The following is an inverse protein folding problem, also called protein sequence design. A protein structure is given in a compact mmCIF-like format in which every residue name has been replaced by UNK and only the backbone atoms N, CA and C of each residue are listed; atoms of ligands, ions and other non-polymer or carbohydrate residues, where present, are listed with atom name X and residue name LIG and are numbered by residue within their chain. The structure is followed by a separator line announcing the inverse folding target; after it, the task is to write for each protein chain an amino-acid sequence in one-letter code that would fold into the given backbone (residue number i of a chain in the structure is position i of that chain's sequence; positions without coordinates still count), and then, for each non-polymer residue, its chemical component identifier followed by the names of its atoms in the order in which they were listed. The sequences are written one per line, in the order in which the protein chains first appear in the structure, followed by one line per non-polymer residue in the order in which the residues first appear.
data_IF_603072532347
#
_entry.id   IF_603072532347
#
_cell.length_a   1.000
_cell.length_b   1.000
_cell.length_c   1.000
_cell.angle_alpha   90.00
_cell.angle_beta   90.00
_cell.angle_gamma   90.00
#
_symmetry.space_group_name_H-M   'P 1'
#
loop_
_entity.id
_entity.type
_entity.pdbx_description
1 polymer ?
#
# COMPACT_ATOMS: atom_id res chain seq x y z
N UNK A 1 -6.20 -13.36 -0.38
CA UNK A 1 -4.64 -12.59 -1.30
C UNK A 1 -4.49 -12.56 -2.64
N UNK A 2 -4.34 -11.82 -3.25
CA UNK A 2 -3.32 -11.78 -4.51
C UNK A 2 -2.26 -12.89 -4.73
N UNK A 3 -2.64 -13.50 -5.54
CA UNK A 3 -1.36 -14.31 -6.08
C UNK A 3 0.13 -13.43 -6.41
N UNK A 4 1.11 -13.02 -5.65
CA UNK A 4 2.40 -12.93 -5.44
C UNK A 4 3.47 -14.24 -5.54
N UNK A 5 3.86 -13.94 -6.69
CA UNK A 5 5.34 -14.71 -7.06
C UNK A 5 6.41 -14.66 -7.30
N UNK A 6 7.26 -15.08 -7.10
CA UNK A 6 8.97 -15.26 -7.62
C UNK A 6 8.94 -15.82 -8.53
N UNK A 7 9.47 -15.36 -9.86
CA UNK A 7 9.93 -15.78 -11.03
C UNK A 7 11.30 -15.40 -11.73
N UNK A 8 11.70 -16.68 -12.04
CA UNK A 8 13.43 -16.78 -12.49
C UNK A 8 12.73 -16.49 -14.22
N UNK A 9 13.89 -15.33 -14.48
CA UNK A 9 13.74 -15.19 -15.72
C UNK A 9 15.34 -15.67 -16.65
N UNK A 10 15.40 -17.16 -17.22
CA UNK A 10 16.74 -17.10 -17.55
C UNK A 10 17.00 -15.59 -18.86
N UNK A 11 18.00 -15.27 -18.94
CA UNK A 11 18.35 -14.17 -19.83
C UNK A 11 19.93 -14.68 -20.47
N UNK A 12 19.88 -15.45 -21.32
CA UNK A 12 21.18 -15.93 -22.05
C UNK A 12 22.06 -16.98 -20.91
N UNK A 13 22.78 -18.06 -21.18
CA UNK A 13 23.36 -18.84 -20.91
C UNK A 13 24.37 -18.82 -19.39
N UNK A 14 24.41 -17.47 -18.97
CA UNK A 14 25.11 -17.22 -17.61
C UNK A 14 24.55 -16.60 -16.80
N UNK A 15 23.35 -15.74 -17.01
CA UNK A 15 22.62 -15.34 -15.98
C UNK A 15 21.68 -15.28 -15.33
N UNK A 16 20.99 -15.73 -14.14
CA UNK A 16 19.51 -15.98 -13.93
C UNK A 16 19.22 -14.25 -13.15
N UNK A 17 18.33 -14.18 -13.53
CA UNK A 17 17.24 -12.70 -13.05
C UNK A 17 16.16 -13.69 -12.24
N UNK A 18 16.34 -13.09 -10.86
CA UNK A 18 14.95 -13.13 -10.40
C UNK A 18 14.16 -12.15 -9.77
N UNK A 19 13.33 -11.83 -10.37
CA UNK A 19 11.84 -10.93 -10.05
C UNK A 19 10.68 -11.24 -9.44
N UNK A 20 10.53 -10.25 -8.75
CA UNK A 20 9.18 -10.77 -8.31
C UNK A 20 7.58 -9.92 -8.74
N UNK A 21 6.83 -10.64 -9.36
CA UNK A 21 5.55 -10.00 -10.01
C UNK A 21 4.17 -10.34 -9.01
N UNK A 22 3.78 -8.99 -9.30
CA UNK A 22 2.32 -8.74 -7.96
C UNK A 22 1.53 -8.47 -9.24
N UNK A 23 -0.10 -9.39 -8.80
CA UNK A 23 -1.03 -9.05 -8.81
C UNK A 23 -1.80 -7.68 -9.28
N UNK A 24 -2.22 -6.76 -10.12
CA UNK A 24 -2.74 -5.32 -9.78
C UNK A 24 -4.52 -5.69 -8.76
N UNK A 25 -4.45 -5.17 -8.50
CA UNK A 25 -5.80 -5.11 -7.48
C UNK A 25 -6.94 -4.28 -7.89
N UNK A 26 -6.19 -3.17 -8.71
CA UNK A 26 -7.45 -2.17 -9.65
C UNK A 26 -7.89 -2.74 -10.98
N UNK A 27 -7.53 -4.25 -11.45
CA UNK A 27 -7.74 -4.66 -12.18
C UNK A 27 -8.44 -5.94 -12.50
N UNK A 28 -9.75 -5.95 -12.71
CA UNK A 28 -10.68 -6.98 -12.65
C UNK A 28 -10.80 -7.83 -14.00
N UNK A 29 -11.50 -9.45 -13.77
CA UNK A 29 -12.08 -9.61 -15.02
C UNK A 29 -13.32 -9.17 -15.04
N UNK A 30 -14.04 -8.63 -15.88
CA UNK A 30 -15.27 -9.14 -16.46
C UNK A 30 -15.82 -10.64 -16.22
N UNK A 31 -16.72 -11.59 -16.12
CA UNK A 31 -16.91 -12.67 -16.15
C UNK A 31 -16.90 -13.56 -17.75
N UNK A 32 -16.60 -14.91 -17.51
CA UNK A 32 -16.36 -15.38 -18.66
C UNK A 32 -16.97 -15.53 -20.11
N UNK A 33 -17.08 -14.19 -20.70
CA UNK A 33 -17.32 -13.99 -21.99
C UNK A 33 -15.74 -13.80 -22.85
N UNK A 34 -16.32 -14.47 -24.16
CA UNK A 34 -15.02 -14.23 -25.11
C UNK A 34 -14.54 -13.45 -25.26
N UNK A 35 -15.16 -11.90 -24.62
CA UNK A 35 -14.57 -10.50 -25.20
C UNK A 35 -13.94 -10.34 -23.49
N UNK A 36 -12.23 -10.18 -23.52
CA UNK A 36 -11.62 -9.65 -22.39
C UNK A 36 -11.57 -8.13 -21.92
N UNK A 37 -12.93 -7.86 -21.58
CA UNK A 37 -12.77 -6.76 -21.01
C UNK A 37 -12.56 -6.43 -19.69
N UNK A 38 -11.78 -5.85 -19.49
CA UNK A 38 -10.48 -5.66 -18.26
C UNK A 38 -11.57 -4.63 -17.41
N UNK A 39 -11.91 -4.77 -16.52
CA UNK A 39 -13.02 -3.88 -15.89
C UNK A 39 -11.78 -3.19 -14.62
N UNK A 40 -11.58 -1.49 -15.03
CA UNK A 40 -10.51 -0.63 -14.18
C UNK A 40 -11.15 -0.34 -13.07
N UNK A 41 -10.75 -0.60 -11.59
CA UNK A 41 -10.90 -0.03 -10.26
C UNK A 41 -10.57 1.46 -10.40
N UNK A 42 -10.96 2.54 -10.18
CA UNK A 42 -10.45 3.74 -9.70
C UNK A 42 -9.30 3.49 -8.62
N UNK A 43 -8.13 4.04 -8.60
CA UNK A 43 -7.37 3.83 -7.12
C UNK A 43 -6.71 5.14 -7.38
N UNK A 44 -6.46 5.75 -5.85
CA UNK A 44 -5.87 6.96 -5.18
C UNK A 44 -4.97 6.44 -4.25
N UNK A 45 -3.61 6.78 -4.18
CA UNK A 45 -2.78 7.24 -3.29
C UNK A 45 -3.54 8.38 -2.16
N UNK A 46 -2.59 8.29 -0.99
CA UNK A 46 -2.96 9.08 0.15
C UNK A 46 -1.86 10.24 -0.49
N UNK A 47 -0.97 10.31 -1.02
CA UNK A 47 -0.43 11.59 -1.09
C UNK A 47 -1.37 12.41 -2.37
N UNK A 48 -2.35 11.89 -3.21
CA UNK A 48 -3.08 12.45 -4.40
C UNK A 48 -4.21 13.05 -3.45
N UNK A 49 -4.58 11.84 -2.80
CA UNK A 49 -6.15 12.45 -1.56
C UNK A 49 -5.89 13.28 -1.03
N UNK A 50 -4.88 13.87 0.20
CA UNK A 50 -4.22 14.57 0.83
C UNK A 50 -3.56 16.06 -0.09
N UNK A 51 -3.90 15.90 -1.54
CA UNK A 51 -2.91 17.24 -2.50
C UNK A 51 -1.79 17.62 -1.95
N UNK A 52 -0.82 16.46 -1.69
CA UNK A 52 0.69 16.95 -1.78
C UNK A 52 1.38 16.43 -2.94
N UNK A 53 2.37 16.90 -3.27
CA UNK A 53 3.76 16.15 -4.53
C UNK A 53 4.04 14.98 -4.05
N UNK A 54 4.12 14.55 -5.25
CA UNK A 54 5.47 13.02 -4.86
C UNK A 54 6.34 13.03 -4.28
N UNK A 55 6.96 14.19 -4.19
CA UNK A 55 8.10 14.99 -3.49
C UNK A 55 8.36 15.31 -1.72
N UNK A 56 6.88 15.45 -1.64
CA UNK A 56 6.29 14.86 -0.08
C UNK A 56 6.11 13.61 0.60
N UNK A 57 6.22 12.61 -0.18
CA UNK A 57 5.69 11.43 0.31
C UNK A 57 5.97 10.72 1.77
N UNK A 58 7.09 11.34 2.12
CA UNK A 58 7.56 11.46 3.24
C UNK A 58 6.90 12.49 4.90
N UNK A 59 6.48 13.79 4.07
CA UNK A 59 6.30 14.61 4.84
C UNK A 59 4.38 14.69 5.21
N UNK A 60 4.06 13.75 5.93
CA UNK A 60 3.09 13.23 6.83
C UNK A 60 2.80 12.23 7.92
N UNK A 61 2.14 12.68 8.84
CA UNK A 61 1.94 11.72 10.23
C UNK A 61 1.06 10.36 9.60
N UNK A 62 0.51 9.51 10.55
CA UNK A 62 -0.33 8.68 10.37
C UNK A 62 -1.28 9.06 10.98
N UNK A 63 -1.78 10.09 11.47
CA UNK A 63 -3.26 11.12 11.92
C UNK A 63 -3.53 11.28 10.40
N UNK A 64 -3.03 12.08 9.69
CA UNK A 64 -3.31 12.67 8.30
C UNK A 64 -3.50 11.58 7.60
N UNK A 65 -3.11 9.84 7.34
CA UNK A 65 -3.98 8.76 6.84
C UNK A 65 -4.87 8.54 7.64
N UNK A 66 -5.06 8.47 8.66
CA UNK A 66 -7.01 8.77 9.44
C UNK A 66 -7.90 9.98 9.03
N UNK A 67 -7.11 10.51 8.57
CA UNK A 67 -8.10 11.99 8.27
C UNK A 67 -8.57 11.45 6.99
N UNK A 68 -7.61 11.03 5.40
CA UNK A 68 -7.85 10.67 4.36
C UNK A 68 -9.14 9.38 4.92
N UNK A 69 -8.90 8.83 5.87
CA UNK A 69 -10.03 7.55 5.59
C UNK A 69 -11.29 7.94 6.34
N UNK A 70 -11.19 8.47 6.93
CA UNK A 70 -11.90 9.51 7.56
C UNK A 70 -13.22 10.00 6.78
N UNK A 71 -12.41 10.84 5.75
CA UNK A 71 -12.89 11.45 4.10
C UNK A 71 -13.61 11.11 3.59
N UNK A 72 -12.48 9.90 3.27
CA UNK A 72 -13.19 9.68 1.80
C UNK A 72 -13.23 7.76 1.89
N UNK A 73 -13.35 7.16 2.57
CA UNK A 73 -13.75 5.73 3.00
C UNK A 73 -15.66 5.53 3.01
N UNK A 74 -15.53 4.53 2.50
CA UNK A 74 -16.52 4.39 2.77
C UNK A 74 -17.17 3.41 4.23
N UNK A 75 -16.04 2.47 4.32
CA UNK A 75 -15.61 1.86 5.97
C UNK A 75 -15.05 1.92 6.90
N UNK A 76 -14.93 3.70 7.12
CA UNK A 76 -13.99 4.35 8.15
C UNK A 76 -13.98 3.15 9.14
N UNK A 77 -14.46 2.65 9.75
CA UNK A 77 -13.80 1.86 10.92
C UNK A 77 -13.28 0.70 10.94
N UNK A 78 -13.96 0.00 9.63
CA UNK A 78 -13.24 -0.95 9.00
C UNK A 78 -11.71 -0.82 9.05
N UNK A 79 -11.26 0.64 7.60
CA UNK A 79 -10.46 0.69 7.44
C UNK A 79 -9.47 1.39 8.45
N UNK A 80 -10.34 2.27 9.49
CA UNK A 80 -9.31 2.92 10.17
C UNK A 80 -8.14 1.53 11.29
N UNK A 81 -8.84 0.65 11.49
CA UNK A 81 -8.45 -0.74 11.89
C UNK A 81 -7.14 -1.37 11.20
N UNK A 82 -7.65 -1.66 9.53
CA UNK A 82 -6.73 -2.29 8.73
C UNK A 82 -5.54 -1.13 8.87
N UNK A 83 -5.61 0.14 8.78
CA UNK A 83 -4.42 0.74 8.75
C UNK A 83 -3.83 0.92 10.21
N UNK A 84 -4.04 0.91 11.15
CA UNK A 84 -3.77 0.19 12.08
C UNK A 84 -2.68 -1.12 12.35
N UNK A 85 -3.72 -1.85 11.90
CA UNK A 85 -2.86 -3.30 11.54
C UNK A 85 -1.59 -3.35 10.71
N UNK A 86 -2.14 -2.75 10.12
CA UNK A 86 -0.80 -2.38 8.77
C UNK A 86 0.61 -1.75 9.51
N UNK A 87 0.29 -0.60 10.43
CA UNK A 87 1.45 0.04 10.93
C UNK A 87 2.27 -1.01 11.89
N UNK A 88 1.27 -1.76 12.74
CA UNK A 88 1.99 -2.51 13.60
C UNK A 88 2.52 -3.42 13.10
N UNK A 89 2.33 -4.23 11.27
CA UNK A 89 2.78 -5.37 10.99
C UNK A 89 4.38 -4.71 10.77
N UNK A 90 4.34 -3.39 9.99
CA UNK A 90 5.28 -2.67 9.30
C UNK A 90 6.04 -2.58 10.51
N UNK A 91 6.08 -2.17 11.46
CA UNK A 91 6.53 -2.17 12.77
C UNK A 91 7.78 -3.45 13.44
N UNK A 92 7.10 -4.43 13.19
CA UNK A 92 7.03 -5.59 13.96
C UNK A 92 8.32 -6.30 12.89
N UNK A 93 7.96 -6.27 11.25
CA UNK A 93 8.85 -6.86 10.04
C UNK A 93 10.32 -6.27 10.00
N UNK A 94 10.13 -4.84 10.80
CA UNK A 94 11.04 -4.04 10.47
C UNK A 94 10.74 -2.99 8.89
N UNK A 95 9.83 -2.83 8.37
CA UNK A 95 9.47 -1.92 7.64
C UNK A 95 9.84 -0.70 7.47
N UNK A 96 10.87 0.18 7.48
CA UNK A 96 10.96 1.58 7.56
C UNK A 96 10.57 2.36 6.38
N UNK A 97 10.12 1.77 5.30
CA UNK A 97 9.98 2.73 3.79
C UNK A 97 8.38 2.77 3.89
N UNK A 98 7.58 3.03 4.93
CA UNK A 98 6.05 2.73 5.11
C UNK A 98 5.44 4.67 5.06
N UNK A 99 5.50 4.81 3.34
CA UNK A 99 5.10 6.50 3.05
C UNK A 99 3.38 6.37 2.58
N UNK A 100 3.24 7.86 2.47
CA UNK A 100 2.09 7.78 1.76
C UNK A 100 1.19 7.39 0.34
N UNK A 101 2.57 6.74 -0.80
CA UNK A 101 1.96 6.10 -1.48
C UNK A 101 2.29 4.46 -1.66
N UNK A 102 2.50 3.82 -0.10
CA UNK A 102 2.11 3.00 -0.12
C UNK A 102 0.48 2.59 0.75
N UNK A 103 -0.13 3.48 0.90
CA UNK A 103 -1.96 3.27 1.04
C UNK A 103 -2.67 4.19 0.03
N UNK A 104 -3.19 3.37 -0.20
CA UNK A 104 -4.29 3.88 -1.70
C UNK A 104 -5.77 3.62 -0.97
N UNK A 105 -6.87 4.28 -1.35
CA UNK A 105 -8.24 4.12 -1.57
C UNK A 105 -8.48 3.81 -2.98
N UNK A 106 -9.39 2.67 -2.93
CA UNK A 106 -9.56 1.73 -4.43
C UNK A 106 -11.50 1.87 -4.59
N UNK A 107 -11.78 1.69 -5.30
CA UNK A 107 -12.83 2.14 -5.80
C UNK A 107 -13.79 0.34 -5.61
N UNK A 108 -14.99 0.30 -4.92
CA UNK A 108 -15.09 -1.20 -5.22
C UNK A 108 -15.72 -1.77 -6.41
N UNK A 109 -16.34 -0.82 -6.88
CA UNK A 109 -17.12 -1.44 -8.47
C UNK A 109 -16.55 0.07 -9.18
N UNK A 110 -16.47 -0.28 -10.59
CA UNK A 110 -15.87 0.45 -11.71
C UNK A 110 -17.02 1.88 -11.98
N UNK A 111 -16.77 3.05 -11.57
CA UNK A 111 -17.32 3.93 -11.48
C UNK A 111 -18.42 4.02 -10.08
N UNK A 112 -18.27 3.30 -9.51
CA UNK A 112 -19.29 3.24 -7.98
C UNK A 112 -18.99 4.94 -7.69
N UNK A 113 -17.79 5.24 -7.11
CA UNK A 113 -16.88 6.44 -6.89
C UNK A 113 -17.59 6.07 -4.89
N UNK A 114 -17.31 4.89 -4.86
CA UNK A 114 -17.58 4.50 -3.10
C UNK A 114 -15.53 3.38 -2.72
N UNK A 115 -15.10 3.95 -2.00
CA UNK A 115 -14.02 3.94 -1.89
C UNK A 115 -13.84 3.47 -0.70
N UNK A 116 -12.68 2.12 -0.71
CA UNK A 116 -12.01 1.87 0.67
C UNK A 116 -10.53 1.38 0.68
N UNK A 117 -9.75 1.29 1.61
CA UNK A 117 -8.75 1.11 1.97
C UNK A 117 -8.06 -0.44 0.70
N UNK A 118 -7.06 0.06 -0.16
CA UNK A 118 -6.84 -1.18 -0.92
C UNK A 118 -6.25 -2.01 -0.53
N UNK A 119 -6.35 -2.93 -0.96
CA UNK A 119 -5.22 -4.88 -0.28
C UNK A 119 -3.98 -3.85 0.36
N UNK A 120 -3.29 -4.02 0.86
CA UNK A 120 -1.67 -3.49 1.38
C UNK A 120 -1.05 -4.12 0.13
N UNK A 121 0.18 -3.59 -0.22
CA UNK A 121 1.43 -3.45 -1.35
C UNK A 121 2.52 -3.14 -1.05
N UNK A 122 3.66 -3.39 -1.52
CA UNK A 122 5.05 -2.97 -1.03
C UNK A 122 5.57 -3.12 0.35
N UNK A 123 5.15 -4.25 1.15
CA UNK A 123 5.60 -4.35 1.98
C UNK A 123 7.06 -5.01 2.48
N UNK A 124 7.90 -4.63 2.52
CA UNK A 124 9.28 -4.84 2.17
C UNK A 124 9.91 -5.00 3.83
N UNK A 125 10.33 -6.06 4.13
CA UNK A 125 10.89 -6.12 5.78
C UNK A 125 12.62 -5.71 5.30
N UNK A 126 12.50 -4.40 5.24
CA UNK A 126 13.42 -3.20 4.50
C UNK A 126 14.60 -3.50 5.84
N UNK A 127 14.53 -4.24 7.45
CA UNK A 127 15.80 -4.14 8.47
C UNK A 127 16.78 -5.56 8.09
N UNK A 128 15.80 -6.72 7.58
CA UNK A 128 16.60 -7.52 6.78
C UNK A 128 17.84 -7.44 5.80
N UNK A 129 17.79 -5.98 5.00
CA UNK A 129 18.24 -6.41 4.17
C UNK A 129 19.43 -5.08 4.23
N UNK A 130 19.00 -4.23 5.46
CA UNK A 130 19.72 -3.25 6.11
C UNK A 130 19.98 -2.99 7.27
N UNK A 131 20.66 -4.00 8.15
CA UNK A 131 20.48 -4.17 9.47
C UNK A 131 20.35 -3.12 10.34
N UNK A 132 21.61 -2.01 10.11
CA UNK A 132 21.72 -0.22 10.15
C UNK A 132 20.30 0.56 10.41
N UNK A 133 19.17 -0.20 9.87
CA UNK A 133 18.24 0.76 9.85
C UNK A 133 17.07 0.37 10.73
N UNK A 134 17.24 -0.36 11.47
CA UNK A 134 16.56 -0.86 12.96
C UNK A 134 16.05 0.21 13.22
N UNK A 135 16.89 1.41 13.78
CA UNK A 135 16.69 2.53 14.22
C UNK A 135 15.63 3.68 13.63
N UNK A 136 16.07 3.27 12.38
CA UNK A 136 14.96 4.04 11.30
C UNK A 136 13.35 3.93 11.48
N UNK A 137 13.28 2.47 11.43
CA UNK A 137 11.67 2.13 11.62
C UNK A 137 11.19 3.07 12.92
N UNK A 138 11.82 2.74 13.88
CA UNK A 138 11.17 3.43 15.28
C UNK A 138 11.21 5.06 15.44
N UNK A 139 12.45 5.63 14.73
CA UNK A 139 12.41 6.88 14.57
C UNK A 139 11.33 7.28 13.42
N UNK A 140 11.14 6.73 12.63
CA UNK A 140 9.88 6.94 11.61
C UNK A 140 8.76 6.91 12.63
N UNK A 141 8.10 5.95 13.15
CA UNK A 141 7.23 5.64 13.42
C UNK A 141 6.93 6.95 15.03
N UNK A 142 8.11 7.60 15.60
CA UNK A 142 7.84 8.44 16.77
C UNK A 142 7.76 9.64 16.16
N UNK A 143 8.65 10.20 14.77
CA UNK A 143 8.73 11.43 13.98
C UNK A 143 7.26 11.73 13.10
N UNK A 144 6.78 10.63 12.92
CA UNK A 144 5.52 10.18 11.75
C UNK A 144 4.55 10.51 13.28
N UNK A 145 4.47 10.99 14.08
CA UNK A 145 3.63 10.83 15.62
C UNK A 145 2.12 10.64 15.14
N UNK A 146 1.55 9.60 15.89
CA UNK A 146 0.06 9.22 15.78
C UNK A 146 -0.16 9.66 17.52
N UNK A 147 -0.72 10.68 17.34
CA UNK A 147 -1.20 10.85 18.80
C UNK A 147 -2.71 10.28 18.56
N UNK A 148 -2.31 8.92 18.52
CA UNK A 148 -3.71 8.04 19.22
C UNK A 148 -3.68 8.18 20.73
N UNK A 149 -4.25 9.40 20.93
CA UNK A 149 -5.19 9.20 22.74
C UNK A 149 -6.53 9.52 22.27
N UNK A 150 -6.97 8.68 22.74
CA UNK A 150 -8.75 8.40 22.71
C UNK A 150 -9.30 9.71 22.59
#
# INVERSE_FOLDING_TARGET
MPLCGITEISSDAESVEIVHITKRADRVNAGKSTDSTKMLLAMEDFCQLSGRLTSDKYKSSYEQCGKVISRYSKNVGLDMAELYYRLLFCFVTGNSDMHLKNFSLIEDKPGSRKFGLSPAYDLLPVNVILPDDYKKALTELIEKRCEILC
#
